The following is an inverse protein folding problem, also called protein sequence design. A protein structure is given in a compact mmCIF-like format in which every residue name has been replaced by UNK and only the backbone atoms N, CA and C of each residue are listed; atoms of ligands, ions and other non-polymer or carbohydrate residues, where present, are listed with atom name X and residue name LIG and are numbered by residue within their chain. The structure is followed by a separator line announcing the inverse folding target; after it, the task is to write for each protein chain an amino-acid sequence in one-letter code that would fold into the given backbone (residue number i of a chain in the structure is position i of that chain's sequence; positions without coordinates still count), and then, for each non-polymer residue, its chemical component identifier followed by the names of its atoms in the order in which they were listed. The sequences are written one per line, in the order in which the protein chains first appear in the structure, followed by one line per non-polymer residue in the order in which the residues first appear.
data_IF_797850111752
#
_entry.id   IF_797850111752
#
_cell.length_a   1.000
_cell.length_b   1.000
_cell.length_c   1.000
_cell.angle_alpha   90.00
_cell.angle_beta   90.00
_cell.angle_gamma   90.00
#
_symmetry.space_group_name_H-M   'P 1'
#
loop_
_entity.id
_entity.type
_entity.pdbx_description
1 polymer ?
#
# COMPACT_ATOMS: atom_id res chain seq x y z
N UNK A 1 12.71 6.23 40.20
CA UNK A 1 14.15 5.76 39.07
C UNK A 1 12.96 5.46 37.20
N UNK A 2 13.07 6.26 37.09
CA UNK A 2 12.51 6.47 35.55
C UNK A 2 13.74 5.55 34.88
N UNK A 3 13.43 4.75 34.41
CA UNK A 3 14.49 3.87 33.57
C UNK A 3 14.78 5.07 32.14
N UNK A 4 15.50 5.44 31.94
CA UNK A 4 15.61 6.38 31.07
C UNK A 4 15.45 4.99 29.34
N UNK A 5 14.71 5.28 28.98
CA UNK A 5 15.21 4.54 27.86
C UNK A 5 16.25 4.68 27.02
N UNK A 6 16.89 3.57 25.98
CA UNK A 6 18.20 4.23 25.92
C UNK A 6 17.97 4.68 24.53
N UNK A 7 18.64 5.87 23.93
CA UNK A 7 18.49 6.78 22.73
C UNK A 7 18.17 6.14 21.43
N UNK A 8 18.56 5.05 21.57
CA UNK A 8 17.81 4.32 20.27
C UNK A 8 16.59 3.63 19.95
N UNK A 9 16.38 3.00 21.19
CA UNK A 9 15.31 2.87 21.10
C UNK A 9 13.94 3.53 20.71
N UNK A 10 14.17 4.64 21.40
CA UNK A 10 12.92 5.35 21.23
C UNK A 10 12.86 6.36 19.91
N UNK A 11 14.02 5.81 19.06
CA UNK A 11 13.61 6.07 17.73
C UNK A 11 12.99 4.94 16.65
N UNK A 12 13.55 3.84 17.14
CA UNK A 12 13.08 2.61 16.76
C UNK A 12 11.55 2.32 16.81
N UNK A 13 11.05 2.80 18.42
CA UNK A 13 9.63 2.46 18.97
C UNK A 13 9.42 3.57 17.88
N UNK A 14 9.66 4.85 17.66
CA UNK A 14 8.72 6.11 16.70
C UNK A 14 8.53 5.51 15.18
N UNK A 15 9.79 5.24 14.51
CA UNK A 15 9.58 4.73 13.61
C UNK A 15 8.49 3.46 13.24
N UNK A 16 8.70 2.35 14.05
CA UNK A 16 7.66 1.27 13.95
C UNK A 16 6.22 2.20 14.51
N UNK A 17 6.19 2.76 15.01
CA UNK A 17 4.57 3.59 15.75
C UNK A 17 4.19 4.56 14.60
N UNK A 18 5.08 4.93 13.80
CA UNK A 18 4.54 5.22 12.18
C UNK A 18 4.21 4.92 10.99
N UNK A 19 5.16 3.51 11.17
CA UNK A 19 4.79 2.51 9.85
C UNK A 19 3.77 2.06 10.44
N UNK A 20 2.96 1.40 11.63
CA UNK A 20 1.98 1.05 11.68
C UNK A 20 0.59 1.58 11.40
N UNK A 21 0.88 3.23 11.54
CA UNK A 21 -0.20 4.49 11.46
C UNK A 21 -0.18 4.39 9.82
N UNK A 22 0.94 4.14 9.35
CA UNK A 22 0.76 4.03 7.77
C UNK A 22 -0.26 3.24 7.01
N UNK A 23 0.47 2.13 7.75
CA UNK A 23 -0.22 0.53 7.03
C UNK A 23 -1.73 0.27 7.60
N UNK A 24 -1.91 0.83 8.81
CA UNK A 24 -3.57 1.20 9.30
C UNK A 24 -4.42 2.26 8.55
N UNK A 25 -3.54 3.07 8.51
CA UNK A 25 -4.49 3.74 7.11
C UNK A 25 -4.69 3.50 6.04
N UNK A 26 -3.70 2.65 5.36
CA UNK A 26 -3.69 1.90 4.25
C UNK A 26 -5.19 1.08 3.85
N UNK A 27 -4.77 -0.51 4.84
CA UNK A 27 -5.56 -1.02 5.43
C UNK A 27 -6.86 -0.37 5.39
N UNK A 28 -7.68 0.73 5.98
CA UNK A 28 -8.81 1.47 5.75
C UNK A 28 -9.14 2.04 4.21
N UNK A 29 -8.48 1.60 3.16
CA UNK A 29 -8.73 2.37 2.09
C UNK A 29 -9.34 1.06 1.21
N UNK A 30 -10.07 1.35 0.18
CA UNK A 30 -10.50 0.91 -0.63
C UNK A 30 -10.75 1.60 -2.28
N UNK A 31 -9.83 0.99 -3.20
CA UNK A 31 -8.82 0.26 -3.24
C UNK A 31 -7.36 0.34 -1.74
N UNK A 32 -6.75 -0.56 -1.41
CA UNK A 32 -5.86 -0.52 -0.51
C UNK A 32 -4.62 0.74 -0.91
N UNK A 33 -4.36 1.53 -0.58
CA UNK A 33 -3.33 2.33 -1.29
C UNK A 33 -2.51 3.30 -0.03
N UNK A 34 -1.19 3.72 0.17
CA UNK A 34 -0.60 4.08 0.58
C UNK A 34 -0.10 5.32 1.16
N UNK A 35 -0.56 6.17 2.10
CA UNK A 35 -0.80 7.90 1.93
C UNK A 35 0.04 8.41 1.46
N UNK A 36 -0.03 9.47 0.23
CA UNK A 36 0.75 10.16 -0.01
C UNK A 36 1.93 11.46 0.53
N UNK A 37 1.43 10.91 2.16
CA UNK A 37 2.12 12.48 2.93
C UNK A 37 1.67 11.13 4.45
N UNK A 38 2.98 11.54 5.39
CA UNK A 38 2.12 11.73 6.64
C UNK A 38 1.13 11.92 7.21
N UNK A 39 0.75 13.07 7.04
CA UNK A 39 -0.15 13.97 7.56
C UNK A 39 -1.46 13.12 6.98
N UNK A 40 -1.62 12.65 5.58
CA UNK A 40 -2.49 11.67 5.39
C UNK A 40 -2.83 11.20 5.67
N UNK A 41 -2.12 10.35 6.71
CA UNK A 41 -2.54 9.30 7.66
C UNK A 41 -2.71 9.70 8.48
N UNK A 42 -3.41 10.99 9.09
CA UNK A 42 -3.29 11.72 10.04
C UNK A 42 -2.28 11.69 11.33
N UNK A 43 -1.12 12.11 10.86
CA UNK A 43 0.10 12.11 11.78
C UNK A 43 0.60 13.66 11.81
N UNK A 44 0.78 13.85 12.97
CA UNK A 44 0.86 15.41 12.81
C UNK A 44 2.53 15.66 12.94
N UNK A 45 2.80 16.98 13.06
CA UNK A 45 4.38 17.53 12.76
C UNK A 45 4.88 16.94 14.06
N UNK A 46 4.40 17.35 15.07
CA UNK A 46 5.08 16.97 16.75
C UNK A 46 5.38 14.90 16.63
N UNK A 47 4.12 14.22 16.12
CA UNK A 47 4.35 12.86 16.19
C UNK A 47 5.64 12.05 15.12
N UNK A 48 5.64 13.29 14.35
CA UNK A 48 6.52 12.41 13.30
C UNK A 48 7.97 13.55 13.34
N UNK A 49 8.89 13.98 14.60
CA UNK A 49 9.31 14.69 14.72
C UNK A 49 10.38 13.21 15.36
N UNK A 50 11.58 13.59 15.06
CA UNK A 50 12.83 12.41 15.58
C UNK A 50 13.05 13.21 16.95
N UNK A 51 13.86 12.46 18.22
CA UNK A 51 14.39 12.71 19.73
C UNK A 51 15.29 14.29 19.11
N UNK A 52 16.06 14.25 18.14
CA UNK A 52 16.54 15.72 17.99
C UNK A 52 15.61 17.14 17.16
N UNK A 53 14.59 16.45 17.24
CA UNK A 53 13.62 17.26 16.15
C UNK A 53 13.40 17.65 15.00
N UNK A 54 14.13 16.82 14.43
CA UNK A 54 13.84 16.51 12.90
C UNK A 54 13.16 15.77 12.50
N UNK A 55 12.01 16.38 11.49
CA UNK A 55 11.17 15.38 10.87
C UNK A 55 11.47 14.20 10.67
N UNK A 56 10.54 13.09 9.68
CA UNK A 56 10.85 12.14 9.68
C UNK A 56 10.55 12.46 8.47
N UNK A 57 11.59 11.75 7.30
CA UNK A 57 11.20 11.92 5.77
C UNK A 57 10.58 10.54 5.25
N UNK A 58 9.24 10.67 4.87
CA UNK A 58 8.84 9.48 4.33
C UNK A 58 8.43 9.85 2.75
N UNK A 59 8.86 8.31 2.76
CA UNK A 59 9.29 8.12 0.70
C UNK A 59 8.93 6.89 0.45
N UNK A 60 7.68 7.10 -0.34
CA UNK A 60 7.76 5.78 -1.30
C UNK A 60 8.13 5.15 -2.27
N UNK A 61 8.38 4.06 -2.63
CA UNK A 61 9.06 3.46 -3.67
C UNK A 61 8.92 2.20 -3.42
N UNK A 62 8.22 1.76 -5.08
CA UNK A 62 8.73 0.11 -5.25
C UNK A 62 7.25 -0.36 -4.72
N UNK A 63 5.97 -0.13 -3.99
CA UNK A 63 5.19 -0.70 -3.98
C UNK A 63 5.05 -0.77 -2.32
N UNK A 64 6.32 0.13 -1.92
CA UNK A 64 6.28 -0.03 -0.23
C UNK A 64 6.76 1.57 0.02
N UNK A 65 7.22 1.46 1.48
CA UNK A 65 7.83 2.82 1.95
C UNK A 65 9.44 3.29 2.32
N UNK A 66 9.72 3.91 3.15
CA UNK A 66 10.80 4.56 4.04
C UNK A 66 10.81 5.54 4.81
N UNK A 67 10.38 5.37 6.20
CA UNK A 67 10.92 5.91 7.16
C UNK A 67 11.96 6.33 7.36
N UNK A 68 12.64 8.04 7.16
CA UNK A 68 14.05 8.25 8.03
C UNK A 68 14.41 9.28 8.40
N UNK A 69 15.22 8.94 9.39
CA UNK A 69 15.10 10.27 10.42
C UNK A 69 16.92 10.44 10.35
N UNK A 70 17.00 11.76 9.93
CA UNK A 70 18.41 12.45 9.23
C UNK A 70 19.31 12.26 10.85
N UNK A 71 18.85 12.03 12.24
CA UNK A 71 20.05 11.61 12.91
C UNK A 71 20.31 13.32 13.97
N UNK A 72 21.09 13.19 14.44
CA UNK A 72 21.25 14.39 15.32
C UNK A 72 21.63 15.48 14.19
N UNK A 73 22.43 15.07 12.96
CA UNK A 73 22.33 16.58 12.07
C UNK A 73 21.74 17.23 11.18
N UNK A 74 20.44 16.60 11.18
CA UNK A 74 19.78 17.03 10.30
C UNK A 74 19.32 16.28 8.87
N UNK A 75 21.16 16.22 8.65
CA UNK A 75 20.66 16.06 6.83
C UNK A 75 21.11 14.65 6.60
N UNK A 76 20.29 14.81 5.47
CA UNK A 76 20.15 13.45 4.53
C UNK A 76 21.47 12.81 4.43
N UNK A 77 21.42 11.37 4.07
CA UNK A 77 22.74 10.70 3.67
C UNK A 77 23.94 10.76 4.66
N UNK A 78 23.27 11.17 5.50
CA UNK A 78 24.41 10.91 7.02
C UNK A 78 24.72 9.74 7.73
N UNK A 79 26.01 9.40 8.12
CA UNK A 79 26.43 8.13 8.99
C UNK A 79 25.68 7.73 10.39
N UNK A 80 24.45 9.17 10.77
CA UNK A 80 23.73 9.07 11.81
C UNK A 80 21.93 8.74 11.30
N UNK A 81 21.95 9.09 10.16
CA UNK A 81 20.50 8.36 9.50
C UNK A 81 20.14 7.28 9.60
N UNK A 82 18.94 6.63 10.50
CA UNK A 82 18.61 5.62 10.72
C UNK A 82 17.08 5.39 9.79
N UNK A 83 16.77 3.94 9.19
CA UNK A 83 15.72 4.34 7.84
C UNK A 83 15.06 2.71 8.42
N UNK A 84 13.68 3.19 8.48
CA UNK A 84 13.19 1.52 8.19
C UNK A 84 12.20 1.23 7.05
N UNK A 85 12.33 0.71 5.98
CA UNK A 85 12.07 0.25 5.23
C UNK A 85 10.67 -0.63 5.27
N UNK A 86 9.52 -0.81 4.98
CA UNK A 86 8.52 -1.83 4.68
C UNK A 86 8.35 -1.74 3.65
N UNK A 87 8.98 -3.06 2.54
CA UNK A 87 8.43 -3.52 0.95
C UNK A 87 7.07 -4.12 0.88
N UNK A 88 7.44 -4.20 -0.37
CA UNK A 88 5.84 -4.70 -1.05
C UNK A 88 5.28 -5.60 -0.63
N UNK A 89 6.47 -6.49 -0.25
CA UNK A 89 6.33 -7.98 -0.22
C UNK A 89 5.74 -8.21 1.47
N UNK A 90 6.49 -7.63 2.16
CA UNK A 90 5.63 -7.57 3.65
C UNK A 90 4.70 -6.86 3.94
N UNK A 91 3.98 -5.50 3.47
CA UNK A 91 2.56 -5.32 3.11
C UNK A 91 1.68 -6.08 2.80
N UNK A 92 1.82 -6.84 1.57
CA UNK A 92 1.26 -8.35 0.66
C UNK A 92 1.16 -8.91 1.57
N UNK A 93 2.20 -9.79 2.52
CA UNK A 93 2.15 -10.58 4.22
C UNK A 93 1.24 -10.21 4.67
N UNK A 94 1.21 -8.82 5.15
CA UNK A 94 0.03 -8.34 6.23
C UNK A 94 -1.02 -7.95 5.86
N UNK A 95 -0.96 -7.50 4.80
CA UNK A 95 -2.68 -7.34 4.32
C UNK A 95 -3.28 -8.82 4.43
N UNK A 96 -2.15 -9.58 3.69
CA UNK A 96 -3.58 -11.13 3.57
C UNK A 96 -3.42 -11.64 4.52
N UNK A 97 -2.83 -11.71 5.62
CA UNK A 97 -3.52 -11.78 7.11
C UNK A 97 -4.54 -11.29 7.32
N UNK A 98 -4.65 -10.12 7.04
CA UNK A 98 -5.84 -9.44 7.26
C UNK A 98 -7.27 -9.49 6.37
N UNK A 99 -6.80 -10.90 5.24
CA UNK A 99 -8.17 -11.34 3.79
C UNK A 99 -8.08 -9.85 2.89
N UNK A 100 -7.05 -8.80 3.08
CA UNK A 100 -6.85 -8.04 2.32
C UNK A 100 -5.72 -8.26 0.74
N UNK A 101 -6.13 -8.15 -0.49
CA UNK A 101 -5.24 -7.97 -1.24
C UNK A 101 -4.11 -7.02 -1.28
N UNK A 102 -3.47 -6.44 -1.23
CA UNK A 102 -2.38 -5.21 -1.99
C UNK A 102 -1.57 -5.66 -3.24
N UNK A 103 -2.02 -4.62 -4.24
CA UNK A 103 -1.41 -4.41 -5.27
C UNK A 103 -1.02 -2.54 -5.93
N UNK A 104 -0.14 -2.77 -6.37
CA UNK A 104 0.63 -1.45 -6.60
C UNK A 104 -0.01 -1.12 -8.15
N UNK A 105 -0.97 -2.23 -8.55
CA UNK A 105 -1.28 -1.55 -9.93
C UNK A 105 -2.22 -1.86 -10.03
N UNK A 106 -3.60 -1.46 -10.27
CA UNK A 106 -5.18 -2.42 -10.66
C UNK A 106 -4.58 -2.49 -12.14
N UNK A 107 -4.94 -3.92 -12.63
CA UNK A 107 -4.85 -4.03 -14.39
C UNK A 107 -6.25 -3.36 -14.86
N UNK A 108 -5.60 -2.47 -15.71
CA UNK A 108 -6.50 -1.15 -16.25
C UNK A 108 -7.64 -2.16 -17.43
N UNK A 109 -8.83 -1.72 -17.10
CA UNK A 109 -9.71 -2.63 -18.00
C UNK A 109 -9.66 -1.79 -19.36
N UNK A 110 -10.30 -3.11 -20.25
CA UNK A 110 -10.18 -2.52 -21.50
C UNK A 110 -11.09 -1.80 -22.17
N UNK A 111 -10.72 -0.75 -23.24
CA UNK A 111 -11.82 0.35 -23.81
C UNK A 111 -12.66 -0.29 -23.80
N UNK A 112 -13.94 0.41 -23.53
CA UNK A 112 -15.41 0.33 -24.00
C UNK A 112 -15.92 -0.40 -25.27
N UNK A 113 -14.88 -0.31 -26.05
CA UNK A 113 -15.10 -1.35 -27.78
C UNK A 113 -15.07 -2.73 -27.18
N UNK A 114 -14.33 -3.08 -26.53
CA UNK A 114 -14.28 -4.39 -26.34
C UNK A 114 -15.17 -5.49 -25.51
N UNK A 115 -15.99 -4.48 -24.61
CA UNK A 115 -17.53 -5.32 -23.99
C UNK A 115 -18.44 -5.80 -24.94
N UNK A 116 -18.17 -5.24 -26.11
CA UNK A 116 -18.73 -5.42 -27.19
C UNK A 116 -18.77 -7.34 -27.36
N UNK A 117 -17.49 -8.14 -27.31
CA UNK A 117 -17.53 -8.99 -27.70
C UNK A 117 -17.08 -10.04 -26.27
N UNK A 118 -18.02 -11.18 -25.40
CA UNK A 118 -17.70 -12.36 -24.59
C UNK A 118 -16.62 -12.62 -24.71
N UNK A 119 -16.24 -13.19 -25.84
CA UNK A 119 -15.04 -13.92 -25.83
C UNK A 119 -13.62 -13.28 -25.62
N UNK A 120 -13.60 -11.54 -25.88
CA UNK A 120 -12.86 -10.90 -25.67
C UNK A 120 -12.48 -10.16 -24.29
N UNK A 121 -13.77 -10.48 -23.59
CA UNK A 121 -14.06 -10.17 -22.17
C UNK A 121 -12.97 -11.39 -21.62
N UNK A 122 -14.03 -12.97 -21.44
CA UNK A 122 -13.11 -13.82 -20.84
C UNK A 122 -11.52 -14.11 -21.89
N UNK A 123 -11.59 -14.20 -22.70
CA UNK A 123 -9.59 -13.67 -22.89
C UNK A 123 -8.57 -13.44 -22.33
N UNK A 124 -9.78 -11.66 -21.75
CA UNK A 124 -9.04 -10.90 -21.13
C UNK A 124 -9.28 -11.34 -19.68
N UNK A 125 -9.89 -11.92 -18.68
CA UNK A 125 -9.89 -12.35 -17.37
C UNK A 125 -9.29 -13.44 -17.45
N UNK A 126 -8.92 -14.68 -18.57
CA UNK A 126 -8.20 -15.64 -18.05
C UNK A 126 -6.67 -15.43 -18.78
N UNK A 127 -6.28 -14.16 -19.21
CA UNK A 127 -5.34 -13.78 -19.64
C UNK A 127 -4.07 -13.55 -18.67
N UNK A 128 -2.75 -13.54 -19.19
CA UNK A 128 -1.76 -12.90 -17.84
C UNK A 128 -1.85 -11.48 -17.73
N UNK A 129 -2.19 -11.35 -16.72
CA UNK A 129 -2.75 -9.73 -15.74
C UNK A 129 -4.34 -9.67 -16.33
N UNK A 130 -4.87 -10.46 -16.35
CA UNK A 130 -6.85 -10.28 -16.20
C UNK A 130 -6.91 -10.87 -14.40
N UNK A 131 -8.44 -10.54 -14.69
CA UNK A 131 -9.14 -10.80 -13.54
C UNK A 131 -8.97 -12.04 -13.03
N UNK A 132 -8.95 -13.37 -13.17
CA UNK A 132 -8.60 -14.90 -13.16
C UNK A 132 -7.32 -14.50 -12.23
N UNK A 133 -6.03 -14.50 -13.14
CA UNK A 133 -4.92 -13.98 -12.82
C UNK A 133 -4.70 -13.11 -11.44
N UNK A 134 -5.90 -12.29 -11.48
CA UNK A 134 -6.32 -11.69 -10.37
C UNK A 134 -7.15 -11.99 -9.24
N UNK A 135 -7.47 -13.60 -8.85
CA UNK A 135 -8.63 -13.81 -8.59
C UNK A 135 -8.09 -13.98 -7.02
N UNK A 136 -6.77 -14.53 -7.40
CA UNK A 136 -6.16 -14.11 -6.25
C UNK A 136 -6.18 -13.17 -5.46
N UNK A 137 -6.46 -11.76 -5.82
CA UNK A 137 -6.34 -10.46 -5.62
C UNK A 137 -7.69 -9.62 -5.39
N UNK A 138 -8.63 -10.62 -6.14
CA UNK A 138 -10.66 -9.80 -5.82
C UNK A 138 -11.28 -9.26 -4.69
N UNK A 139 -10.82 -8.55 -3.86
CA UNK A 139 -12.01 -7.78 -2.91
C UNK A 139 -12.14 -6.52 -3.62
N UNK A 140 -11.80 -5.89 -4.22
CA UNK A 140 -11.70 -4.16 -4.32
C UNK A 140 -10.92 -3.56 -5.50
N UNK A 141 -11.96 -3.98 -6.81
CA UNK A 141 -11.60 -3.32 -8.46
C UNK A 141 -13.27 -3.09 -8.87
N UNK A 142 -13.67 -1.75 -8.67
CA UNK A 142 -14.35 -1.83 -9.73
C UNK A 142 -15.58 -1.93 -11.00
N UNK A 143 -13.71 -1.90 -11.59
CA UNK A 143 -13.32 -2.35 -12.75
C UNK A 143 -13.57 -3.88 -13.21
N UNK A 144 -12.90 -4.41 -12.24
CA UNK A 144 -12.90 -6.09 -12.34
C UNK A 144 -14.43 -7.06 -12.23
N UNK A 145 -15.14 -5.55 -10.98
CA UNK A 145 -16.71 -5.93 -10.31
C UNK A 145 -17.43 -5.80 -11.50
N UNK A 146 -17.40 -4.78 -12.64
CA UNK A 146 -18.01 -3.96 -14.03
C UNK A 146 -17.80 -5.76 -14.93
N UNK A 147 -16.45 -6.26 -15.10
CA UNK A 147 -16.24 -6.98 -15.80
C UNK A 147 -16.64 -8.35 -15.43
N UNK A 148 -16.33 -9.06 -14.37
CA UNK A 148 -17.45 -10.19 -13.49
C UNK A 148 -18.66 -9.67 -13.76
N UNK A 149 -19.55 -8.17 -14.15
CA UNK A 149 -21.05 -8.23 -14.01
C UNK A 149 -21.50 -9.02 -15.26
N UNK A 150 -20.51 -8.16 -16.39
CA UNK A 150 -20.73 -8.57 -18.12
C UNK A 150 -20.47 -9.96 -18.22
N UNK A 151 -19.41 -10.47 -17.70
CA UNK A 151 -19.01 -12.00 -17.82
C UNK A 151 -20.55 -12.66 -17.65
N UNK A 152 -21.13 -12.52 -16.61
CA UNK A 152 -22.25 -12.72 -15.54
C UNK A 152 -23.77 -12.87 -16.77
N UNK A 153 -23.72 -11.58 -17.26
CA UNK A 153 -24.42 -11.41 -18.48
C UNK A 153 -24.49 -12.37 -19.57
N UNK A 154 -23.05 -12.43 -20.32
CA UNK A 154 -22.87 -13.85 -21.06
C UNK A 154 -23.00 -14.96 -20.93
N UNK A 155 -22.80 -15.02 -19.76
CA UNK A 155 -23.34 -16.78 -19.05
C UNK A 155 -24.86 -16.82 -19.14
N UNK A 156 -25.22 -15.73 -18.36
CA UNK A 156 -27.00 -16.01 -18.68
C UNK A 156 -27.54 -16.10 -19.99
N UNK A 157 -27.15 -15.24 -20.89
CA UNK A 157 -27.36 -15.16 -22.60
C UNK A 157 -26.97 -16.71 -23.06
N UNK A 158 -26.19 -17.34 -22.56
CA UNK A 158 -25.68 -18.25 -23.04
C UNK A 158 -25.00 -18.42 -24.31
N UNK A 159 -24.19 -17.20 -24.75
CA UNK A 159 -22.44 -17.28 -25.24
C UNK A 159 -21.72 -17.99 -25.00
#
# INVERSE_FOLDING_TARGET
MTAACSPGSELDELLARIADTVVGYAGTQNPIDLPATLAIAGLSATETQDPWGNGIVYTLSGGGFTLTSNGVDGAAGGGDDVALAVSYNELVGIFTVLGKSYVTVEPVSPVPANYADCAAVDGWMSGAGGCDTALGYLINASNCNTAIAYDSECTFAGY
#
